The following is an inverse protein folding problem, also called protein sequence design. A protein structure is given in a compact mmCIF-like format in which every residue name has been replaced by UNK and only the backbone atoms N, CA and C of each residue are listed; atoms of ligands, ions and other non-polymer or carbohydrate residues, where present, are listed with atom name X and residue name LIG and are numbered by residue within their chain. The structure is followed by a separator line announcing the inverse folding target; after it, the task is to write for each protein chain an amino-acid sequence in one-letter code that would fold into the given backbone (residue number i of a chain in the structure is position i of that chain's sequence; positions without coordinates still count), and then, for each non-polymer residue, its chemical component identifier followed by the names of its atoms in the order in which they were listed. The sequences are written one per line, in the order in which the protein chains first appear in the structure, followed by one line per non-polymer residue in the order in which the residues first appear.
data_IF_635203983661
#
_entry.id   IF_635203983661
#
_cell.length_a   1.000
_cell.length_b   1.000
_cell.length_c   1.000
_cell.angle_alpha   90.00
_cell.angle_beta   90.00
_cell.angle_gamma   90.00
#
_symmetry.space_group_name_H-M   'P 1'
#
loop_
_entity.id
_entity.type
_entity.pdbx_description
1 polymer ?
#
# COMPACT_ATOMS: atom_id res chain seq x y z
N UNK A 1 0.55 -19.39 4.80
CA UNK A 1 0.36 -18.30 5.49
C UNK A 1 -1.19 -18.03 5.54
N UNK A 2 -1.94 -17.56 6.67
CA UNK A 2 -3.43 -17.30 6.47
C UNK A 2 -3.83 -16.01 6.67
N UNK A 3 -4.62 -15.33 5.92
CA UNK A 3 -5.38 -14.40 6.13
C UNK A 3 -6.85 -14.45 6.78
N UNK A 4 -7.31 -13.57 7.92
CA UNK A 4 -8.21 -13.68 7.90
C UNK A 4 -9.18 -12.42 8.05
N UNK A 5 -10.84 -12.06 8.26
CA UNK A 5 -10.81 -11.07 8.10
C UNK A 5 -10.77 -9.95 8.78
N UNK A 6 -9.81 -9.38 9.16
CA UNK A 6 -9.60 -8.19 10.56
C UNK A 6 -10.70 -7.26 10.73
N UNK A 7 -10.13 -5.81 10.03
CA UNK A 7 -11.19 -5.07 10.44
C UNK A 7 -11.09 -3.94 9.54
N UNK A 8 -12.14 -2.97 8.86
CA UNK A 8 -12.32 -1.99 8.06
C UNK A 8 -11.13 -0.78 8.50
N UNK A 9 -11.41 -0.59 9.95
CA UNK A 9 -10.58 0.22 10.52
C UNK A 9 -9.64 0.29 11.67
N UNK A 10 -8.15 1.16 11.63
CA UNK A 10 -8.26 2.73 10.79
C UNK A 10 -7.44 2.00 9.74
N UNK A 11 -7.89 2.96 8.57
CA UNK A 11 -6.99 2.73 7.17
C UNK A 11 -5.32 2.56 7.12
N UNK A 12 -4.62 1.84 6.34
CA UNK A 12 -3.26 1.15 6.29
C UNK A 12 -3.38 0.36 7.20
N UNK A 13 -2.05 0.28 7.80
CA UNK A 13 -1.70 -1.10 8.52
C UNK A 13 -1.23 -0.86 9.94
N UNK A 14 -1.78 -1.59 10.67
CA UNK A 14 -1.77 -2.03 12.58
C UNK A 14 -1.26 -2.78 12.97
N UNK A 15 -0.28 -2.91 13.46
CA UNK A 15 0.09 -3.91 14.55
C UNK A 15 -0.26 -3.59 16.26
N UNK A 16 -0.41 -4.85 16.42
CA UNK A 16 -1.30 -5.22 17.90
C UNK A 16 -0.94 -5.86 18.95
N UNK A 17 0.60 -6.22 18.42
CA UNK A 17 1.35 -7.25 19.33
C UNK A 17 1.01 -8.56 18.56
N UNK A 18 0.24 -8.91 18.01
CA UNK A 18 0.12 -11.02 17.72
C UNK A 18 0.02 -10.93 16.16
N UNK A 19 0.03 -9.38 15.49
CA UNK A 19 -0.07 -9.31 14.21
C UNK A 19 -0.44 -8.11 13.20
N UNK A 20 -0.68 -8.14 12.06
CA UNK A 20 -0.70 -7.14 11.54
C UNK A 20 -2.68 -6.55 10.91
N UNK A 21 -3.08 -5.76 11.15
CA UNK A 21 -4.38 -5.46 10.30
C UNK A 21 -4.19 -4.49 9.19
N UNK A 22 -4.65 -5.08 7.61
CA UNK A 22 -4.26 -4.13 6.31
C UNK A 22 -5.66 -4.14 6.17
N UNK A 23 -5.74 -2.19 6.23
CA UNK A 23 -7.23 -1.59 5.42
C UNK A 23 -6.85 -0.18 4.29
N UNK A 24 -7.42 -1.19 3.19
CA UNK A 24 -7.20 -0.45 2.01
C UNK A 24 -8.77 0.35 1.33
N UNK A 25 -8.71 1.45 1.57
CA UNK A 25 -10.12 1.72 0.60
C UNK A 25 -9.61 1.84 -1.11
N UNK A 26 -11.08 0.96 -1.56
CA UNK A 26 -10.67 1.64 -3.31
C UNK A 26 -12.49 1.22 -3.11
N UNK A 27 -13.30 1.59 -3.94
CA UNK A 27 -14.61 1.73 -4.16
C UNK A 27 -15.05 0.42 -5.31
N UNK A 28 -13.59 1.30 -6.35
CA UNK A 28 -13.88 0.41 -7.51
C UNK A 28 -12.99 -0.80 -8.61
N UNK A 29 -12.13 -1.17 -6.88
CA UNK A 29 -11.65 -2.76 -7.29
C UNK A 29 -12.50 -3.70 -7.01
N UNK A 30 -12.36 -4.67 -7.71
CA UNK A 30 -13.25 -6.12 -7.82
C UNK A 30 -11.88 -6.70 -7.12
N UNK A 31 -10.93 -6.91 -6.92
CA UNK A 31 -10.34 -7.54 -5.78
C UNK A 31 -9.07 -6.80 -5.30
N UNK A 32 -8.48 -6.87 -4.51
CA UNK A 32 -6.92 -6.59 -3.74
C UNK A 32 -6.20 -7.54 -3.22
N UNK A 33 -5.21 -7.71 -3.61
CA UNK A 33 -3.85 -8.71 -3.28
C UNK A 33 -2.86 -7.86 -2.19
N UNK A 34 -2.76 -8.41 -1.24
CA UNK A 34 -1.54 -7.84 -0.21
C UNK A 34 -0.35 -8.80 -0.90
N UNK A 35 0.36 -7.54 -1.29
CA UNK A 35 2.07 -8.80 -1.49
C UNK A 35 3.21 -8.49 -0.38
N UNK A 36 4.05 -9.26 -0.20
CA UNK A 36 5.02 -9.25 1.00
C UNK A 36 5.66 -9.71 0.56
N UNK A 37 7.06 -9.01 1.01
CA UNK A 37 8.39 -8.84 0.55
C UNK A 37 9.41 -9.34 1.71
N UNK A 38 10.35 -10.16 1.81
CA UNK A 38 11.23 -10.19 2.75
C UNK A 38 12.24 -9.13 2.72
N UNK A 39 12.60 -8.75 1.79
CA UNK A 39 13.41 -7.63 1.75
C UNK A 39 13.22 -6.56 0.92
N UNK A 40 13.83 -5.49 1.03
CA UNK A 40 13.83 -4.12 -0.04
C UNK A 40 14.28 -4.75 -1.35
N UNK A 41 15.39 -5.74 -1.10
CA UNK A 41 15.96 -5.45 -2.79
C UNK A 41 14.98 -6.76 -3.27
N UNK A 42 13.81 -7.23 -2.70
CA UNK A 42 13.27 -8.33 -3.81
C UNK A 42 13.10 -8.09 -5.07
N UNK A 43 12.82 -8.70 -5.73
CA UNK A 43 12.56 -8.85 -7.08
C UNK A 43 10.87 -9.21 -7.45
N UNK A 44 10.36 -9.94 -6.43
CA UNK A 44 9.22 -10.95 -6.39
C UNK A 44 8.83 -10.21 -5.54
N UNK A 45 7.46 -10.77 -4.93
CA UNK A 45 6.86 -10.83 -3.29
C UNK A 45 6.80 -12.22 -3.37
N UNK A 46 6.95 -12.59 -1.72
CA UNK A 46 7.04 -13.89 -1.08
C UNK A 46 5.83 -14.76 -0.85
N UNK A 47 4.56 -13.65 -0.57
CA UNK A 47 3.69 -13.94 -0.38
C UNK A 47 2.74 -13.35 -1.36
N UNK A 48 1.31 -13.85 -1.80
CA UNK A 48 0.17 -13.01 -2.57
C UNK A 48 -0.82 -13.72 -1.65
N UNK A 49 -1.63 -12.61 -0.91
CA UNK A 49 -2.66 -13.06 -0.27
C UNK A 49 -3.85 -12.06 -0.81
N UNK A 50 -5.00 -12.51 -1.30
CA UNK A 50 -6.42 -11.93 -1.40
C UNK A 50 -6.98 -11.09 -0.04
N UNK A 51 -7.18 -9.94 0.32
CA UNK A 51 -7.58 -9.41 1.38
C UNK A 51 -9.34 -10.03 0.80
N UNK A 52 -9.81 -10.82 2.31
CA UNK A 52 -10.98 -11.42 1.96
C UNK A 52 -12.11 -10.49 2.53
N UNK A 53 -12.19 -9.46 2.98
CA UNK A 53 -13.26 -8.68 3.46
C UNK A 53 -13.22 -7.33 3.00
N UNK A 54 -14.38 -6.85 2.31
CA UNK A 54 -14.46 -5.47 1.79
C UNK A 54 -16.56 -5.24 2.79
N UNK A 55 -15.70 -3.98 3.18
CA UNK A 55 -17.04 -3.19 4.26
C UNK A 55 -16.63 -1.49 3.95
N UNK A 56 -17.85 -0.72 3.58
CA UNK A 56 -17.61 0.00 3.19
C UNK A 56 -17.02 1.03 2.41
N UNK A 57 -16.60 0.51 1.13
CA UNK A 57 -14.96 0.59 0.52
C UNK A 57 -13.57 0.67 0.57
N UNK A 58 -13.90 -0.30 1.61
CA UNK A 58 -12.48 -0.56 2.30
C UNK A 58 -12.59 -2.30 2.03
N UNK A 59 -11.41 -2.36 1.70
CA UNK A 59 -10.86 -4.07 1.37
C UNK A 59 -9.56 -3.82 2.92
N UNK A 60 -10.12 -5.06 3.56
CA UNK A 60 -9.52 -5.47 4.59
C UNK A 60 -9.30 -6.65 5.18
N UNK A 61 -8.23 -7.41 5.64
CA UNK A 61 -7.46 -8.91 6.58
C UNK A 61 -6.65 -8.68 7.33
N UNK A 62 -6.55 -9.17 8.13
CA UNK A 62 -5.45 -9.74 9.20
C UNK A 62 -4.59 -10.54 8.93
N UNK A 63 -3.24 -10.36 9.24
CA UNK A 63 -2.13 -11.44 9.17
C UNK A 63 -1.54 -11.77 10.49
N UNK A 64 -2.14 -12.84 11.42
CA UNK A 64 -1.10 -13.19 12.68
C UNK A 64 0.66 -13.39 12.21
N UNK A 65 0.76 -12.73 13.27
CA UNK A 65 2.56 -13.16 13.78
C UNK A 65 3.35 -12.49 12.83
N UNK A 66 2.71 -11.81 11.89
CA UNK A 66 3.73 -10.81 11.06
C UNK A 66 3.57 -9.81 12.02
N UNK A 67 4.87 -9.33 11.51
CA UNK A 67 6.09 -8.20 12.69
C UNK A 67 6.12 -6.51 12.02
N UNK A 68 6.39 -5.49 12.99
CA UNK A 68 6.98 -4.38 12.34
C UNK A 68 8.18 -4.57 11.38
N UNK A 69 8.77 -3.68 10.71
CA UNK A 69 9.57 -4.43 9.64
C UNK A 69 9.03 -5.08 8.29
N UNK A 70 7.68 -5.59 7.71
CA UNK A 70 7.63 -5.97 7.03
C UNK A 70 7.09 -5.51 6.14
N UNK A 71 8.29 -6.23 5.17
CA UNK A 71 7.76 -5.03 3.46
C UNK A 71 6.42 -5.62 2.75
N UNK A 72 5.79 -4.24 2.31
CA UNK A 72 4.61 -4.83 1.98
C UNK A 72 3.97 -3.73 0.18
N UNK A 73 2.94 -4.40 -0.58
CA UNK A 73 2.27 -3.25 -1.22
C UNK A 73 1.13 -4.10 -1.76
N UNK A 74 0.55 -3.69 -2.44
CA UNK A 74 -1.37 -4.09 -2.99
C UNK A 74 -0.75 -4.22 -4.77
N UNK A 75 -1.36 -5.35 -5.15
CA UNK A 75 -2.02 -5.30 -6.44
C UNK A 75 -3.72 -5.09 -6.36
N UNK A 76 -4.14 -4.40 -7.29
CA UNK A 76 -5.16 -3.57 -7.24
C UNK A 76 -6.01 -4.23 -8.62
N UNK A 77 -7.17 -4.93 -8.37
CA UNK A 77 -7.90 -5.35 -9.81
C UNK A 77 -8.85 -4.50 -9.77
N UNK A 78 -9.65 -4.53 -11.19
CA UNK A 78 -10.45 -3.49 -11.33
C UNK A 78 -10.79 -3.26 -13.06
N UNK A 79 -11.71 -2.57 -13.66
CA UNK A 79 -11.70 -2.46 -14.95
C UNK A 79 -11.08 -1.24 -15.70
N UNK A 80 -9.74 -1.58 -16.16
CA UNK A 80 -9.32 -0.97 -17.54
C UNK A 80 -10.24 -0.44 -18.63
N UNK A 81 -10.53 0.97 -17.76
CA UNK A 81 -11.35 1.75 -18.86
C UNK A 81 -10.85 2.92 -19.03
N UNK A 82 -9.71 3.48 -19.60
CA UNK A 82 -9.19 5.20 -19.35
C UNK A 82 -10.64 5.89 -19.66
N UNK A 83 -11.27 5.87 -21.01
CA UNK A 83 -11.72 6.67 -21.10
C UNK A 83 -12.80 7.01 -20.15
N UNK A 84 -13.30 6.48 -19.73
CA UNK A 84 -14.28 6.53 -18.02
C UNK A 84 -13.31 6.77 -16.77
N UNK A 85 -11.92 6.97 -16.98
CA UNK A 85 -11.54 7.50 -15.98
C UNK A 85 -10.77 6.17 -15.07
N UNK A 86 -11.01 4.67 -15.25
CA UNK A 86 -10.68 3.27 -14.42
C UNK A 86 -9.19 2.66 -15.06
N UNK A 87 -7.90 2.49 -14.03
CA UNK A 87 -7.07 2.78 -14.40
C UNK A 87 -6.25 1.28 -13.86
N UNK A 88 -7.33 -0.16 -12.97
CA UNK A 88 -7.06 -0.72 -12.64
C UNK A 88 -5.80 -1.44 -13.38
N UNK A 89 -4.98 -2.13 -12.93
CA UNK A 89 -3.71 -2.62 -13.40
C UNK A 89 -3.10 -3.67 -12.00
N UNK A 90 -3.12 -4.92 -12.20
CA UNK A 90 -2.68 -6.00 -11.08
C UNK A 90 -1.22 -5.78 -11.39
N UNK A 91 -0.75 -6.00 -12.80
CA UNK A 91 0.32 -5.98 -13.33
C UNK A 91 1.53 -4.87 -12.13
N UNK A 92 1.22 -3.95 -11.43
CA UNK A 92 1.44 -2.71 -11.27
C UNK A 92 1.38 -3.12 -9.08
N UNK A 93 2.22 -3.17 -8.42
CA UNK A 93 2.38 -3.05 -6.94
C UNK A 93 2.26 -2.00 -6.88
N UNK A 94 1.54 -1.46 -5.75
CA UNK A 94 1.19 -0.33 -5.65
C UNK A 94 1.49 -0.04 -4.14
N UNK A 95 1.90 1.25 -3.70
CA UNK A 95 2.56 1.40 -2.51
C UNK A 95 0.82 1.89 -1.73
N UNK A 96 0.97 1.52 -0.02
CA UNK A 96 0.07 1.80 0.78
C UNK A 96 -0.28 3.38 0.80
N UNK A 97 -1.10 3.96 0.26
CA UNK A 97 -1.53 5.57 0.54
C UNK A 97 -1.74 6.16 1.90
N UNK A 98 -2.08 5.19 3.10
CA UNK A 98 -1.63 5.32 4.53
C UNK A 98 -0.84 4.83 5.00
N UNK A 99 0.46 4.60 4.39
CA UNK A 99 1.93 3.80 4.68
C UNK A 99 2.81 4.96 5.57
N UNK A 100 2.96 4.47 6.73
CA UNK A 100 4.10 5.13 7.92
C UNK A 100 5.17 5.26 7.24
N UNK A 101 5.78 4.65 6.40
CA UNK A 101 7.07 4.64 5.91
C UNK A 101 6.93 3.89 4.51
N UNK A 102 8.05 4.59 3.99
CA UNK A 102 8.78 3.50 2.67
C UNK A 102 9.42 2.93 2.74
N UNK A 103 9.44 1.43 2.64
CA UNK A 103 10.29 0.25 2.32
C UNK A 103 11.34 0.24 1.14
N UNK A 104 10.58 1.07 0.24
CA UNK A 104 11.82 0.90 -1.13
C UNK A 104 11.60 2.40 -2.06
N UNK A 105 12.51 3.35 -2.47
CA UNK A 105 12.57 4.16 -3.07
C UNK A 105 11.75 3.63 -4.24
N UNK A 106 10.63 4.65 -5.06
CA UNK A 106 10.44 4.26 -6.39
C UNK A 106 12.06 4.71 -7.12
N UNK A 107 11.65 3.63 -8.61
CA UNK A 107 12.53 3.83 -9.73
C UNK A 107 11.82 4.14 -10.58
N UNK A 108 12.16 5.29 -11.11
CA UNK A 108 11.27 6.16 -12.29
C UNK A 108 12.08 5.55 -13.73
N UNK A 109 11.59 4.46 -14.29
CA UNK A 109 12.00 3.78 -15.82
C UNK A 109 10.59 3.89 -16.48
N UNK A 110 10.89 2.91 -17.86
CA UNK A 110 9.45 3.39 -18.36
C UNK A 110 8.85 1.71 -17.74
N UNK A 111 8.89 0.87 -17.22
CA UNK A 111 8.39 -0.68 -16.51
C UNK A 111 7.43 0.10 -15.56
N UNK A 112 7.97 1.27 -14.76
CA UNK A 112 7.22 1.88 -13.59
C UNK A 112 5.99 2.76 -14.05
N UNK A 113 5.51 2.35 -15.64
CA UNK A 113 4.39 3.24 -15.91
C UNK A 113 3.33 2.56 -16.29
N UNK A 114 2.12 3.09 -15.50
CA UNK A 114 1.07 1.98 -15.94
C UNK A 114 0.85 1.66 -17.08
N UNK A 115 0.76 2.33 -18.22
CA UNK A 115 0.48 2.02 -19.20
C UNK A 115 1.62 2.28 -20.32
N UNK A 116 0.94 1.41 -21.85
CA UNK A 116 2.07 1.02 -22.90
C UNK A 116 2.94 2.68 -23.56
N UNK A 117 4.21 2.98 -22.90
CA UNK A 117 4.67 4.63 -23.64
C UNK A 117 4.97 4.04 -25.07
N UNK A 118 4.51 4.48 -25.99
CA UNK A 118 4.98 3.98 -27.45
C UNK A 118 4.61 5.48 -28.68
N UNK A 119 5.99 5.58 -29.24
CA UNK A 119 5.34 6.76 -30.21
C UNK A 119 4.09 7.50 -30.44
N UNK A 120 3.60 8.38 -30.69
CA UNK A 120 2.13 8.93 -30.66
C UNK A 120 1.05 8.18 -30.17
N UNK A 121 1.64 8.63 -28.44
CA UNK A 121 0.26 8.75 -27.45
C UNK A 121 -0.82 7.95 -27.34
N UNK A 122 -1.00 7.16 -26.22
CA UNK A 122 -2.10 6.59 -25.93
C UNK A 122 -2.27 6.22 -24.72
N UNK A 123 -2.09 6.88 -23.62
CA UNK A 123 -2.36 5.90 -22.17
C UNK A 123 -3.49 5.37 -22.33
N UNK A 124 -3.89 4.42 -23.56
CA UNK A 124 -5.24 3.67 -23.58
C UNK A 124 -4.80 2.12 -23.24
N UNK A 125 -3.93 1.44 -22.92
CA UNK A 125 -3.78 0.55 -23.08
C UNK A 125 -2.99 0.25 -21.68
N UNK A 126 -2.74 -1.42 -20.84
CA UNK A 126 -2.13 -0.87 -19.53
C UNK A 126 -0.90 -1.67 -20.22
N UNK A 127 0.16 -1.39 -19.09
CA UNK A 127 1.49 -1.89 -19.62
C UNK A 127 1.27 -4.04 -18.59
N UNK A 128 1.69 -4.65 -19.63
CA UNK A 128 1.27 -6.02 -18.74
C UNK A 128 2.78 -5.82 -18.50
N UNK A 129 3.80 -5.84 -17.85
CA UNK A 129 4.93 -6.33 -17.42
C UNK A 129 5.12 -6.06 -15.82
N UNK A 130 5.77 -6.60 -14.94
CA UNK A 130 5.37 -6.96 -13.67
C UNK A 130 6.43 -6.11 -13.43
N UNK A 131 6.19 -4.51 -12.64
CA UNK A 131 6.54 -3.67 -11.66
C UNK A 131 7.28 -4.52 -10.26
N UNK A 132 7.10 -5.62 -9.98
CA UNK A 132 7.69 -5.99 -8.39
C UNK A 132 9.43 -5.67 -8.30
N UNK A 133 9.98 -5.46 -9.28
CA UNK A 133 11.62 -5.32 -8.81
C UNK A 133 11.92 -4.01 -8.59
N UNK A 134 11.07 -3.28 -9.50
CA UNK A 134 10.97 -1.68 -9.10
C UNK A 134 9.95 -1.08 -8.28
N UNK A 135 9.01 -1.36 -7.99
CA UNK A 135 7.68 -0.50 -7.06
C UNK A 135 8.48 -0.02 -6.21
N UNK A 136 7.60 1.27 -5.73
CA UNK A 136 7.71 1.78 -4.22
C UNK A 136 6.89 0.75 -3.41
N UNK A 137 7.92 0.32 -1.94
CA UNK A 137 7.02 -0.57 -1.15
C UNK A 137 6.76 0.32 -0.09
N UNK A 138 5.51 -0.34 0.46
CA UNK A 138 5.33 0.75 1.90
C UNK A 138 5.77 -1.10 3.26
N UNK A 139 6.64 -0.10 4.46
CA UNK A 139 6.89 -0.66 5.55
C UNK A 139 6.20 -0.60 6.70
N UNK A 140 5.47 -1.92 7.43
CA UNK A 140 4.84 -1.41 8.78
C UNK A 140 5.84 -1.14 9.87
N UNK A 141 5.58 -0.20 10.35
CA UNK A 141 6.07 0.48 11.73
C UNK A 141 5.69 0.15 12.90
N UNK A 142 6.20 -0.34 14.03
CA UNK A 142 5.75 -0.18 15.48
C UNK A 142 5.73 1.65 15.31
N UNK A 143 4.40 1.68 16.50
CA UNK A 143 3.92 3.24 16.42
C UNK A 143 3.62 3.34 17.84
N UNK A 144 4.58 2.32 19.02
CA UNK A 144 4.82 2.59 20.62
C UNK A 144 6.11 3.22 20.34
N UNK A 145 5.81 4.62 20.23
CA UNK A 145 7.26 5.41 20.64
C UNK A 145 6.74 5.84 22.49
N UNK A 146 7.42 5.59 23.29
CA UNK A 146 8.10 6.41 24.59
C UNK A 146 8.35 7.85 24.24
N UNK A 147 7.25 8.91 24.28
CA UNK A 147 6.92 10.66 24.13
C UNK A 147 7.45 11.17 25.01
N UNK A 148 8.41 10.22 26.59
CA UNK A 148 9.12 10.62 27.72
C UNK A 148 8.04 11.82 28.48
N UNK A 149 6.79 11.98 28.43
CA UNK A 149 5.97 13.43 28.95
C UNK A 149 5.94 14.45 28.09
N UNK A 150 6.43 14.17 26.67
CA UNK A 150 6.45 15.25 25.80
C UNK A 150 5.07 16.11 25.93
N UNK A 151 4.44 17.12 26.04
CA UNK A 151 3.17 18.00 25.66
C UNK A 151 3.23 19.33 24.69
N UNK A 152 2.66 19.45 24.12
CA UNK A 152 2.00 20.52 23.46
C UNK A 152 2.37 21.95 24.11
N UNK A 153 2.97 22.40 23.66
CA UNK A 153 3.80 23.84 24.58
C UNK A 153 2.35 24.87 24.23
N UNK A 154 1.65 25.02 23.45
CA UNK A 154 0.21 25.94 23.74
C UNK A 154 0.85 27.51 23.36
N UNK A 155 1.94 27.47 23.05
CA UNK A 155 2.01 28.86 22.82
C UNK A 155 1.05 30.12 22.13
N UNK A 156 0.47 31.08 22.83
CA UNK A 156 -0.30 31.77 21.98
C UNK A 156 0.30 32.40 20.72
N UNK A 157 -0.43 32.49 19.68
CA UNK A 157 -0.01 33.38 18.69
C UNK A 157 0.45 34.87 18.78
N UNK A 158 0.05 35.68 19.31
CA UNK A 158 0.81 36.90 19.78
C UNK A 158 1.77 37.03 20.71
N UNK A 159 2.53 35.60 21.39
CA UNK A 159 3.76 35.19 21.64
C UNK A 159 4.98 34.63 21.20
N UNK A 160 4.66 34.09 19.54
CA UNK A 160 5.17 33.29 18.48
C UNK A 160 5.81 34.05 18.29
N UNK A 161 7.49 33.25 17.83
CA UNK A 161 8.35 33.82 16.82
C UNK A 161 8.72 32.71 16.24
N UNK A 162 9.03 32.58 15.00
CA UNK A 162 9.05 31.40 14.24
C UNK A 162 10.82 31.63 13.58
#
# INVERSE_FOLDING_TARGET
MQIRSGTAWPLGTHYDGQGINFALFSENATAVELCLFDRPADTQERHRLRLPAYTNGVWHGYVPELKPGQYYGYRVHGPYDPDHGHRFNPARVLYDPCSRALGRTPRLDRDSLDYIYEDNVTDLKPNPIDNAATAPLSVVIDANFDWQGDRHPRVPWNETVV
#
